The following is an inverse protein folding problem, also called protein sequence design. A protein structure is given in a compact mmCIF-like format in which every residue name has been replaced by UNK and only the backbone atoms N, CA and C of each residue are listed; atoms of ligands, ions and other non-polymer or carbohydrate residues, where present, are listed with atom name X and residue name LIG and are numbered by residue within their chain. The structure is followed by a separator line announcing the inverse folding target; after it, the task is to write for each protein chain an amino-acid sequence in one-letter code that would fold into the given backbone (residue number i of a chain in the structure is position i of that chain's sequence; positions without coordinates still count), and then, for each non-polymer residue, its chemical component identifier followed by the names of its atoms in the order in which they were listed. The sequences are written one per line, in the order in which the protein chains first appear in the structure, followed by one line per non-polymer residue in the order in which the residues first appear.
data_IF_393512777641
#
_entry.id   IF_393512777641
#
_cell.length_a   1.000
_cell.length_b   1.000
_cell.length_c   1.000
_cell.angle_alpha   90.00
_cell.angle_beta   90.00
_cell.angle_gamma   90.00
#
_symmetry.space_group_name_H-M   'P 1'
#
loop_
_entity.id
_entity.type
_entity.pdbx_description
1 polymer ?
#
# COMPACT_ATOMS: atom_id res chain seq x y z
N UNK A 1 8.12 -0.19 6.08
CA UNK A 1 8.80 -1.13 5.09
C UNK A 1 8.60 -1.27 3.58
N UNK A 2 7.31 -0.97 3.14
CA UNK A 2 6.45 -1.37 1.96
C UNK A 2 7.53 -0.17 0.91
N UNK A 3 7.79 1.10 1.24
CA UNK A 3 8.30 1.75 0.09
C UNK A 3 9.52 2.02 -0.24
N UNK A 4 10.30 0.99 0.51
CA UNK A 4 12.20 0.76 0.02
C UNK A 4 11.89 -0.17 -0.97
N UNK A 5 10.81 -1.55 -0.40
CA UNK A 5 10.97 -2.53 -1.35
C UNK A 5 9.94 -2.03 -2.83
N UNK A 6 9.22 -1.20 -3.12
CA UNK A 6 9.35 -0.68 -4.27
C UNK A 6 9.93 0.43 -5.01
N UNK A 7 10.82 0.99 -4.31
CA UNK A 7 12.14 1.98 -4.66
C UNK A 7 12.74 0.94 -5.46
N UNK A 8 13.16 -0.33 -4.56
CA UNK A 8 13.64 -0.86 -4.88
C UNK A 8 13.76 -1.76 -6.22
N UNK A 9 12.48 -2.51 -6.61
CA UNK A 9 11.87 -2.94 -7.30
C UNK A 9 11.45 -2.00 -8.62
N UNK A 10 11.58 -0.44 -8.80
CA UNK A 10 11.58 0.20 -9.66
C UNK A 10 13.26 0.85 -10.00
N UNK A 11 14.52 0.21 -9.33
CA UNK A 11 15.47 0.60 -10.09
C UNK A 11 16.07 2.01 -9.05
N UNK A 12 15.20 2.27 -8.22
CA UNK A 12 15.44 3.74 -7.87
C UNK A 12 15.89 3.66 -6.17
N UNK A 13 16.43 4.93 -5.70
CA UNK A 13 16.60 5.15 -4.24
C UNK A 13 15.36 5.07 -3.14
N UNK A 14 15.50 4.77 -1.63
CA UNK A 14 14.84 5.27 -1.17
C UNK A 14 14.27 6.53 -0.90
N UNK A 15 12.89 6.66 -1.41
CA UNK A 15 12.48 8.22 -0.93
C UNK A 15 12.75 8.85 0.38
N UNK A 16 12.91 10.23 1.38
CA UNK A 16 12.75 10.51 2.01
C UNK A 16 11.06 10.70 2.55
N UNK A 17 10.95 10.18 3.96
CA UNK A 17 9.77 10.53 4.02
C UNK A 17 9.47 12.19 4.44
N UNK A 18 8.21 12.42 4.09
CA UNK A 18 7.92 14.47 4.04
C UNK A 18 8.16 15.05 5.16
N UNK A 19 7.68 13.98 6.40
CA UNK A 19 7.66 14.71 7.85
C UNK A 19 9.08 14.81 8.22
N UNK A 20 10.34 14.17 7.61
CA UNK A 20 11.93 14.65 7.59
C UNK A 20 12.41 15.54 6.95
N UNK A 21 11.54 16.18 6.16
CA UNK A 21 12.18 16.61 5.03
C UNK A 21 13.28 17.93 5.59
N UNK A 22 12.75 18.38 6.90
CA UNK A 22 12.92 19.83 7.14
C UNK A 22 14.73 19.43 7.91
N UNK A 23 14.66 18.28 8.15
CA UNK A 23 16.06 17.58 8.73
C UNK A 23 16.79 16.87 8.21
N UNK A 24 16.18 16.94 6.57
CA UNK A 24 17.66 15.69 5.64
C UNK A 24 18.45 16.28 4.94
N UNK A 25 19.32 15.83 4.80
CA UNK A 25 20.46 16.29 4.04
C UNK A 25 20.29 16.45 2.09
N UNK A 26 20.64 17.44 1.53
CA UNK A 26 19.85 17.96 0.06
C UNK A 26 20.18 16.52 -0.41
N UNK A 27 20.99 15.72 -0.24
CA UNK A 27 21.64 14.60 -1.21
C UNK A 27 20.37 13.43 -1.22
N UNK A 28 19.77 13.53 -0.05
CA UNK A 28 18.47 12.33 0.39
C UNK A 28 17.50 13.26 -0.17
N UNK A 29 17.07 14.20 -0.28
CA UNK A 29 16.18 15.29 -0.66
C UNK A 29 15.93 15.07 -2.35
N UNK A 30 17.13 14.99 -3.02
CA UNK A 30 17.43 13.99 -4.10
C UNK A 30 16.45 12.95 -4.80
N UNK A 31 16.53 11.93 -3.56
CA UNK A 31 15.98 10.99 -4.03
C UNK A 31 14.53 10.49 -4.34
N UNK A 32 13.97 12.03 -4.08
CA UNK A 32 12.44 11.92 -4.02
C UNK A 32 12.17 11.81 -2.31
N UNK A 33 10.63 12.09 -3.02
CA UNK A 33 9.99 11.89 -1.17
C UNK A 33 8.73 11.44 -1.22
N UNK A 34 8.64 10.72 0.10
CA UNK A 34 6.89 9.78 0.28
C UNK A 34 6.61 10.58 1.22
N UNK A 35 5.37 10.93 0.78
CA UNK A 35 3.89 11.53 1.47
C UNK A 35 3.51 10.60 2.06
N UNK A 36 3.14 9.45 2.03
CA UNK A 36 2.28 8.14 2.55
C UNK A 36 2.39 8.15 4.02
N UNK A 37 1.39 8.05 4.88
CA UNK A 37 1.04 8.19 6.18
C UNK A 37 0.38 7.06 6.76
N UNK A 38 0.64 5.99 7.49
CA UNK A 38 0.04 4.68 8.16
C UNK A 38 -1.56 5.34 8.62
N UNK A 39 -2.41 4.74 8.69
CA UNK A 39 -3.50 4.83 8.40
C UNK A 39 -4.37 5.61 7.45
N UNK A 40 -4.04 6.36 6.51
CA UNK A 40 -4.30 6.68 5.36
C UNK A 40 -5.45 6.23 4.45
N UNK A 41 -6.20 6.59 4.47
CA UNK A 41 -7.36 6.22 2.82
C UNK A 41 -7.08 7.27 1.59
N UNK A 42 -7.75 6.61 0.93
CA UNK A 42 -8.37 7.68 -0.16
C UNK A 42 -9.25 9.04 0.23
N UNK A 43 -10.64 8.39 1.24
CA UNK A 43 -10.97 9.29 2.10
C UNK A 43 -10.69 9.28 3.63
N UNK A 44 -11.19 10.27 4.10
CA UNK A 44 -10.84 10.19 5.64
C UNK A 44 -11.27 8.91 6.45
N UNK A 45 -10.92 8.60 7.17
CA UNK A 45 -10.21 7.08 7.81
C UNK A 45 -10.86 6.93 9.39
N UNK A 46 -11.08 8.61 9.91
CA UNK A 46 -11.30 8.81 11.50
C UNK A 46 -10.25 8.81 12.12
N UNK A 47 -8.83 8.98 11.58
CA UNK A 47 -7.81 8.90 12.33
C UNK A 47 -7.00 10.06 12.39
N UNK A 48 -7.73 11.17 11.90
CA UNK A 48 -7.07 12.65 11.85
C UNK A 48 -5.64 12.46 10.82
N UNK A 49 -5.88 11.16 10.08
CA UNK A 49 -4.05 11.35 8.95
C UNK A 49 -4.73 11.73 7.38
N UNK A 50 -3.87 12.34 7.04
CA UNK A 50 -3.76 13.63 5.90
C UNK A 50 -4.03 11.92 4.59
N UNK A 51 -5.51 11.97 4.17
CA UNK A 51 -5.63 11.39 3.29
C UNK A 51 -4.91 11.26 1.91
N UNK A 52 -5.01 10.72 0.85
CA UNK A 52 -4.74 10.37 -0.61
C UNK A 52 -4.37 12.10 -0.83
N UNK A 53 -5.80 13.14 -1.34
CA UNK A 53 -6.05 14.20 -1.33
C UNK A 53 -4.33 15.31 -1.00
N UNK A 54 -4.97 15.13 0.33
CA UNK A 54 -4.09 16.12 1.42
C UNK A 54 -2.82 15.28 0.60
N UNK A 55 -1.99 13.85 0.65
CA UNK A 55 -0.72 13.67 0.59
C UNK A 55 -0.65 14.90 -0.87
N UNK A 56 -1.47 14.51 -2.08
CA UNK A 56 -1.39 14.88 -3.41
C UNK A 56 -1.01 16.84 -3.06
N UNK A 57 -1.63 17.20 -2.65
CA UNK A 57 -1.40 18.78 -1.79
C UNK A 57 -0.39 19.24 -1.83
N UNK A 58 0.49 18.30 -0.96
CA UNK A 58 1.40 18.56 -0.37
C UNK A 58 2.63 17.97 -1.43
N UNK A 59 2.31 16.91 -2.45
CA UNK A 59 3.28 16.84 -3.17
C UNK A 59 3.02 18.21 -4.41
N UNK A 60 2.18 18.78 -4.90
CA UNK A 60 2.09 19.72 -5.93
C UNK A 60 2.95 20.91 -4.99
N UNK A 61 2.54 21.23 -4.07
CA UNK A 61 3.64 22.41 -2.96
C UNK A 61 5.18 21.96 -2.93
N UNK A 62 5.17 21.05 -2.91
CA UNK A 62 6.59 20.92 -2.93
C UNK A 62 7.10 20.87 -3.99
N UNK A 63 6.56 20.54 -5.45
CA UNK A 63 7.48 20.69 -6.70
C UNK A 63 7.25 21.64 -6.85
N UNK A 64 6.54 22.90 -6.18
CA UNK A 64 6.31 23.94 -7.14
C UNK A 64 7.60 25.03 -6.26
N UNK A 65 8.10 24.82 -4.99
CA UNK A 65 9.17 25.79 -4.12
C UNK A 65 10.53 24.87 -4.97
N UNK A 66 10.62 23.81 -5.65
CA UNK A 66 12.12 23.53 -6.23
C UNK A 66 12.03 24.21 -7.71
N UNK A 67 11.36 24.32 -8.75
CA UNK A 67 11.67 25.39 -9.41
C UNK A 67 11.81 27.23 -9.57
N UNK A 68 12.98 27.53 -9.31
CA UNK A 68 13.02 28.94 -9.96
C UNK A 68 13.38 28.43 -11.68
N UNK A 69 12.31 28.98 -12.48
CA UNK A 69 12.39 29.49 -13.92
C UNK A 69 12.31 28.53 -15.20
N UNK A 70 12.39 27.21 -14.56
CA UNK A 70 12.17 26.71 -16.10
C UNK A 70 11.11 25.43 -16.21
N UNK A 71 10.17 25.60 -16.79
CA UNK A 71 9.40 24.38 -17.17
C UNK A 71 7.98 24.02 -16.08
N UNK A 72 7.12 24.75 -16.45
CA UNK A 72 5.71 24.56 -15.56
C UNK A 72 5.26 22.93 -15.54
N UNK A 73 5.48 22.37 -13.82
CA UNK A 73 5.12 21.14 -13.73
C UNK A 73 6.63 19.91 -13.67
N UNK A 74 5.85 18.59 -12.98
CA UNK A 74 6.77 17.91 -12.83
C UNK A 74 6.95 16.95 -14.77
N UNK A 75 6.71 17.93 -15.42
CA UNK A 75 6.85 17.45 -16.92
C UNK A 75 8.03 17.22 -17.19
N UNK A 76 8.83 15.92 -17.71
CA UNK A 76 10.16 15.33 -17.96
C UNK A 76 10.31 14.13 -17.20
N UNK A 77 10.42 13.96 -16.08
CA UNK A 77 11.40 12.59 -15.50
C UNK A 77 11.24 12.16 -14.08
N UNK A 78 9.81 11.59 -13.83
CA UNK A 78 9.63 11.52 -12.70
C UNK A 78 8.68 10.19 -12.30
N UNK A 79 8.48 9.53 -11.13
CA UNK A 79 7.12 8.08 -11.63
C UNK A 79 7.13 8.65 -9.90
N UNK A 80 5.13 8.79 -9.82
CA UNK A 80 4.66 8.67 -9.09
C UNK A 80 4.23 7.02 -8.37
N UNK A 81 4.17 7.02 -7.15
CA UNK A 81 3.52 5.79 -6.62
C UNK A 81 2.29 5.94 -5.39
N UNK A 82 1.37 5.31 -5.94
CA UNK A 82 -0.02 5.07 -5.37
C UNK A 82 -0.15 4.08 -4.67
N UNK A 83 -0.16 3.36 -3.84
CA UNK A 83 -0.42 2.48 -2.60
C UNK A 83 -2.23 2.35 -2.21
N UNK A 84 -3.03 1.34 -2.62
CA UNK A 84 -4.18 1.20 -1.85
C UNK A 84 -3.60 -0.09 -0.66
N UNK A 85 -4.33 0.32 0.47
CA UNK A 85 -3.68 -0.32 1.59
C UNK A 85 -4.98 -0.63 2.35
N UNK A 86 -6.32 -0.30 1.81
CA UNK A 86 -7.51 -1.05 2.59
C UNK A 86 -8.21 -0.29 4.13
N UNK A 87 -7.61 0.72 4.18
CA UNK A 87 -7.85 1.69 5.45
C UNK A 87 -9.23 2.14 5.27
N UNK A 88 -9.86 2.67 4.46
CA UNK A 88 -11.08 2.57 4.11
C UNK A 88 -11.87 1.79 4.15
N UNK A 89 -11.74 0.48 4.24
CA UNK A 89 -12.74 -0.87 3.99
C UNK A 89 -12.72 -1.15 5.94
N UNK A 90 -11.64 -1.08 6.50
CA UNK A 90 -11.71 -1.20 7.98
C UNK A 90 -12.47 -0.35 8.27
N UNK A 91 -12.11 0.88 8.17
CA UNK A 91 -12.84 2.03 8.52
C UNK A 91 -14.71 1.76 8.49
N UNK A 92 -14.94 1.47 7.64
CA UNK A 92 -16.32 1.55 6.99
C UNK A 92 -16.87 -0.14 7.37
N UNK A 93 -16.31 -0.97 7.97
CA UNK A 93 -16.80 -1.98 8.47
C UNK A 93 -16.82 -1.87 10.04
N UNK A 94 -15.82 -1.34 10.99
CA UNK A 94 -16.05 -0.72 12.11
C UNK A 94 -16.74 0.19 12.22
N UNK A 95 -17.55 0.66 11.19
CA UNK A 95 -18.29 2.24 11.89
C UNK A 95 -19.99 1.18 11.45
N UNK A 96 -20.43 0.48 10.80
CA UNK A 96 -21.48 -0.37 9.69
C UNK A 96 -21.49 -1.80 10.02
N UNK A 97 -20.67 -2.38 11.00
CA UNK A 97 -20.61 -3.51 12.02
C UNK A 97 -20.31 -4.65 10.75
N UNK A 98 -19.20 -4.65 9.94
CA UNK A 98 -18.88 -5.80 9.19
C UNK A 98 -18.20 -5.70 7.52
N UNK A 99 -17.76 -6.59 7.19
CA UNK A 99 -17.32 -7.15 5.64
C UNK A 99 -18.61 -6.58 4.84
N UNK A 100 -19.55 -6.60 4.72
CA UNK A 100 -20.78 -6.47 4.15
C UNK A 100 -20.81 -4.45 3.68
N UNK A 101 -20.45 -3.87 4.74
CA UNK A 101 -20.28 -2.43 4.80
C UNK A 101 -18.97 -1.93 4.19
N UNK A 102 -17.93 -2.88 4.39
CA UNK A 102 -16.80 -2.60 3.35
C UNK A 102 -16.74 -2.55 2.10
N UNK A 103 -17.16 -4.04 1.49
CA UNK A 103 -17.91 -3.86 0.42
C UNK A 103 -18.98 -3.30 -0.50
N UNK A 104 -20.05 -2.76 0.19
CA UNK A 104 -20.83 -1.61 0.07
C UNK A 104 -19.87 -0.55 -0.30
N UNK A 105 -19.19 -0.16 0.67
CA UNK A 105 -18.33 1.51 0.50
C UNK A 105 -17.15 1.29 -0.90
N UNK A 106 -17.11 0.42 -1.56
CA UNK A 106 -15.84 -0.13 -2.59
C UNK A 106 -16.32 1.02 -3.58
N UNK A 107 -17.58 1.13 -3.76
CA UNK A 107 -18.00 2.21 -4.94
C UNK A 107 -17.82 3.32 -4.88
N UNK A 108 -17.58 4.15 -3.66
CA UNK A 108 -17.31 5.44 -3.28
C UNK A 108 -15.28 5.70 -3.18
N UNK A 109 -14.88 4.42 -2.38
CA UNK A 109 -13.83 4.69 -2.41
C UNK A 109 -13.00 4.62 -4.05
N UNK A 110 -13.33 3.96 -4.88
CA UNK A 110 -12.96 3.88 -6.50
C UNK A 110 -13.41 5.17 -6.97
N UNK A 111 -14.59 6.00 -7.48
CA UNK A 111 -14.90 6.97 -7.44
C UNK A 111 -13.76 7.90 -6.74
N UNK A 112 -13.54 8.02 -6.08
CA UNK A 112 -12.65 9.30 -5.48
C UNK A 112 -10.77 9.11 -5.76
N UNK A 113 -10.92 7.25 -5.86
CA UNK A 113 -9.67 7.26 -6.54
C UNK A 113 -9.46 7.54 -7.64
N UNK A 114 -10.53 7.47 -8.51
CA UNK A 114 -10.46 7.93 -10.01
C UNK A 114 -10.11 9.17 -10.09
N UNK A 115 -10.73 10.21 -9.13
CA UNK A 115 -10.59 11.70 -8.84
C UNK A 115 -8.91 12.05 -8.99
N UNK A 116 -8.47 11.22 -7.83
CA UNK A 116 -6.86 11.24 -7.34
C UNK A 116 -6.12 10.97 -8.23
N UNK A 117 -6.31 9.65 -9.15
CA UNK A 117 -5.51 9.44 -10.24
C UNK A 117 -5.51 10.37 -11.81
N UNK A 118 -6.76 10.73 -11.48
CA UNK A 118 -6.86 12.27 -12.88
C UNK A 118 -6.16 13.46 -12.18
N UNK A 119 -5.81 13.78 -10.79
CA UNK A 119 -5.26 14.47 -10.52
C UNK A 119 -4.11 14.69 -10.45
N UNK A 120 -3.50 13.54 -10.23
CA UNK A 120 -2.04 13.27 -10.70
C UNK A 120 -0.99 13.34 -12.20
N UNK A 121 -2.59 12.79 -13.03
CA UNK A 121 -1.86 12.84 -14.33
C UNK A 121 -2.23 14.38 -14.74
N UNK A 122 -3.27 14.99 -14.45
CA UNK A 122 -3.94 16.63 -15.31
C UNK A 122 -3.21 17.24 -14.61
N UNK A 123 -3.04 17.59 -13.22
CA UNK A 123 -3.29 18.87 -12.43
C UNK A 123 -1.79 18.87 -12.66
N UNK A 124 -1.12 17.68 -11.66
CA UNK A 124 0.25 17.43 -11.44
C UNK A 124 1.48 16.84 -12.16
N UNK A 125 0.96 16.62 -13.78
CA UNK A 125 1.52 16.82 -14.74
C UNK A 125 2.40 15.18 -14.98
N UNK A 126 1.76 14.04 -14.08
CA UNK A 126 2.64 13.08 -13.97
C UNK A 126 2.90 12.14 -15.06
N UNK A 127 3.22 11.96 -15.67
CA UNK A 127 3.32 10.60 -16.98
C UNK A 127 3.64 9.29 -16.69
N UNK A 128 4.15 8.68 -15.58
CA UNK A 128 4.18 7.41 -15.35
C UNK A 128 3.83 7.28 -13.73
N UNK A 129 2.91 6.29 -13.62
CA UNK A 129 2.29 6.79 -12.24
C UNK A 129 2.07 5.01 -11.79
N UNK A 130 2.47 4.35 -10.98
CA UNK A 130 2.35 3.29 -10.75
C UNK A 130 1.35 3.08 -9.74
N UNK A 131 0.24 2.23 -9.84
CA UNK A 131 -0.94 1.81 -8.74
C UNK A 131 -0.81 0.84 -8.29
N UNK A 132 -1.01 0.20 -6.81
CA UNK A 132 -1.02 -1.02 -6.29
C UNK A 132 -2.75 -1.27 -6.44
N UNK A 133 -3.23 -2.63 -6.68
CA UNK A 133 -4.59 -2.98 -6.69
C UNK A 133 -4.26 -3.12 -4.83
N UNK A 134 -5.36 -3.72 -4.07
CA UNK A 134 -5.31 -4.06 -3.06
C UNK A 134 -4.68 -5.47 -3.09
N UNK A 135 -4.34 -6.32 -1.91
CA UNK A 135 -3.69 -7.64 -1.83
C UNK A 135 -5.22 -8.56 -1.33
N UNK A 136 -4.78 -9.58 -1.54
CA UNK A 136 -6.15 -10.92 -1.02
C UNK A 136 -6.01 -10.23 0.81
N UNK A 137 -6.96 -9.53 1.16
CA UNK A 137 -7.46 -9.27 2.40
C UNK A 137 -7.94 -9.87 3.36
N UNK A 138 -8.38 -11.25 3.10
CA UNK A 138 -8.89 -11.79 3.81
C UNK A 138 -7.62 -13.09 4.09
N UNK A 139 -6.65 -12.87 3.72
CA UNK A 139 -5.71 -13.70 3.88
C UNK A 139 -4.63 -12.77 4.96
N UNK A 140 -4.41 -11.74 5.47
CA UNK A 140 -4.47 -11.42 6.38
C UNK A 140 -4.74 -11.91 8.02
N UNK A 141 -4.04 -11.99 8.84
CA UNK A 141 -4.12 -12.17 10.10
C UNK A 141 -5.11 -11.85 11.02
N UNK A 142 -5.62 -10.65 10.81
CA UNK A 142 -7.36 -9.88 11.00
C UNK A 142 -7.95 -10.99 10.50
N UNK A 143 -8.18 -11.55 9.74
CA UNK A 143 -9.14 -12.72 9.00
C UNK A 143 -8.67 -13.68 9.26
N UNK A 144 -7.33 -14.72 9.11
CA UNK A 144 -6.92 -15.36 9.31
C UNK A 144 -6.46 -16.78 11.03
N UNK A 145 -6.47 -15.85 11.70
CA UNK A 145 -6.39 -15.61 13.15
C UNK A 145 -7.78 -16.19 13.80
N UNK A 146 -8.76 -16.01 13.40
CA UNK A 146 -10.20 -16.17 14.03
C UNK A 146 -10.47 -17.58 13.44
N UNK A 147 -9.77 -18.19 12.59
CA UNK A 147 -9.78 -19.70 11.53
C UNK A 147 -8.69 -20.33 12.02
N UNK A 148 -7.95 -19.96 13.49
CA UNK A 148 -6.53 -20.37 13.68
C UNK A 148 -6.03 -20.68 12.57
N UNK A 149 -5.68 -20.00 11.50
CA UNK A 149 -4.61 -19.92 10.16
C UNK A 149 -4.73 -20.86 9.43
N UNK A 150 -5.54 -21.52 9.48
CA UNK A 150 -6.29 -22.42 8.71
C UNK A 150 -6.19 -22.29 7.38
N UNK A 151 -6.72 -20.90 6.87
CA UNK A 151 -7.14 -20.01 5.66
C UNK A 151 -7.28 -19.08 5.92
N UNK A 152 -7.99 -18.36 4.28
CA UNK A 152 -8.28 -16.99 4.42
C UNK A 152 -9.99 -17.06 4.39
N UNK A 153 -10.12 -15.48 4.49
CA UNK A 153 -12.03 -15.40 4.52
C UNK A 153 -11.60 -15.17 3.11
N UNK A 154 -13.10 -16.03 2.50
CA UNK A 154 -13.27 -15.58 1.41
C UNK A 154 -14.29 -13.81 1.10
N UNK A 155 -15.17 -13.96 1.72
CA UNK A 155 -15.91 -12.26 1.55
C UNK A 155 -14.80 -11.15 1.72
N UNK A 156 -14.09 -11.43 2.81
CA UNK A 156 -12.30 -10.21 2.37
C UNK A 156 -12.22 -10.24 1.12
N UNK A 157 -11.44 -11.16 0.07
CA UNK A 157 -10.94 -11.96 -0.55
C UNK A 157 -11.65 -11.24 -1.68
N UNK A 158 -13.12 -11.42 -1.42
CA UNK A 158 -14.14 -11.13 -2.74
C UNK A 158 -14.26 -9.71 -2.77
N UNK A 159 -14.52 -8.89 -1.91
CA UNK A 159 -14.12 -7.41 -1.71
C UNK A 159 -12.94 -7.20 -2.10
N UNK A 160 -11.95 -7.86 -1.81
CA UNK A 160 -10.12 -7.18 -2.24
C UNK A 160 -10.54 -6.86 -3.98
N UNK A 161 -11.30 -8.45 -4.28
CA UNK A 161 -11.42 -8.50 -5.91
C UNK A 161 -11.98 -7.54 -6.55
N UNK A 162 -13.18 -7.66 -6.28
CA UNK A 162 -14.05 -6.44 -6.52
C UNK A 162 -13.71 -5.32 -6.72
N UNK A 163 -12.87 -4.57 -5.67
CA UNK A 163 -11.87 -2.79 -5.95
C UNK A 163 -11.14 -3.38 -6.79
N UNK A 164 -10.49 -4.87 -7.65
CA UNK A 164 -9.44 -4.01 -8.12
C UNK A 164 -10.09 -4.50 -9.69
N UNK A 165 -11.14 -5.07 -9.74
CA UNK A 165 -11.92 -5.12 -11.02
C UNK A 165 -12.41 -3.80 -10.86
N UNK A 166 -12.67 -2.81 -9.81
CA UNK A 166 -13.70 -1.77 -10.42
C UNK A 166 -12.23 -0.70 -11.40
N UNK A 167 -11.30 -0.53 -10.01
CA UNK A 167 -10.13 -0.24 -10.33
C UNK A 167 -9.29 -0.62 -11.54
N UNK A 168 -9.68 -1.59 -12.13
CA UNK A 168 -8.91 -1.36 -13.54
C UNK A 168 -9.77 -1.06 -14.40
N UNK A 169 -10.92 -1.17 -14.24
CA UNK A 169 -12.07 -0.47 -15.27
C UNK A 169 -11.79 0.98 -15.08
N UNK A 170 -11.90 1.37 -14.19
CA UNK A 170 -10.85 3.05 -13.66
C UNK A 170 -9.95 3.46 -14.55
N UNK A 171 -8.95 3.18 -14.34
CA UNK A 171 -7.76 2.90 -15.44
C UNK A 171 -7.50 2.98 -16.82
N UNK A 172 -8.41 1.38 -17.15
CA UNK A 172 -8.92 1.60 -18.72
C UNK A 172 -9.80 2.48 -19.06
N UNK A 173 -10.57 3.41 -18.25
CA UNK A 173 -11.34 4.35 -18.86
C UNK A 173 -10.95 5.59 -19.32
N UNK A 174 -9.52 5.86 -18.10
CA UNK A 174 -9.05 7.31 -17.76
C UNK A 174 -7.61 7.27 -18.86
N UNK A 175 -7.30 6.23 -19.28
CA UNK A 175 -5.73 5.86 -19.81
C UNK A 175 -5.56 4.71 -20.54
N UNK A 176 -6.65 5.01 -21.78
CA UNK A 176 -6.86 3.82 -22.78
C UNK A 176 -6.11 3.15 -23.58
N UNK A 177 -4.89 4.27 -23.51
CA UNK A 177 -3.53 3.60 -24.02
C UNK A 177 -2.57 2.90 -23.06
N UNK A 178 -2.97 2.95 -21.64
CA UNK A 178 -1.70 2.34 -21.03
C UNK A 178 -0.81 3.22 -20.92
N UNK A 179 -0.65 4.43 -21.46
CA UNK A 179 0.53 5.26 -21.30
C UNK A 179 1.18 5.79 -20.14
N UNK A 180 0.20 6.33 -19.15
CA UNK A 180 0.05 7.28 -17.92
C UNK A 180 0.34 6.12 -16.46
N UNK A 181 -0.49 5.18 -16.88
CA UNK A 181 -0.84 4.34 -15.29
C UNK A 181 -0.49 2.49 -15.66
N UNK A 182 0.39 2.23 -14.55
CA UNK A 182 0.79 0.68 -14.31
C UNK A 182 0.22 0.22 -13.15
N UNK A 183 -0.92 -0.88 -13.11
CA UNK A 183 -1.79 -1.28 -11.98
C UNK A 183 -0.76 -2.27 -12.21
N UNK A 184 -0.39 -2.44 -10.65
CA UNK A 184 0.17 -3.68 -9.55
C UNK A 184 -0.57 -4.77 -9.23
N UNK A 185 -1.32 -5.57 -9.82
CA UNK A 185 -2.06 -7.04 -9.32
C UNK A 185 -1.70 -7.50 -8.04
N UNK A 186 -1.77 -7.13 -6.97
CA UNK A 186 -1.08 -7.87 -6.19
C UNK A 186 -1.58 -9.51 -5.52
N UNK A 187 -2.83 -9.80 -5.76
CA UNK A 187 -3.74 -11.09 -5.91
C UNK A 187 -2.49 -12.30 -6.01
N UNK A 188 -1.89 -12.20 -7.50
CA UNK A 188 -1.07 -13.27 -7.79
C UNK A 188 0.40 -13.67 -6.78
N UNK A 189 1.17 -12.57 -7.00
CA UNK A 189 2.24 -13.11 -5.94
C UNK A 189 1.87 -13.00 -4.39
N UNK A 190 1.04 -12.16 -3.98
CA UNK A 190 0.75 -12.80 -2.64
C UNK A 190 -0.32 -13.82 -2.31
N UNK A 191 -0.82 -14.70 -3.38
CA UNK A 191 -1.55 -15.50 -3.26
C UNK A 191 -0.35 -17.00 -3.21
N UNK A 192 0.41 -16.50 -4.30
CA UNK A 192 2.16 -17.62 -4.61
C UNK A 192 2.98 -17.97 -3.27
N UNK A 193 2.62 -16.51 -2.63
CA UNK A 193 3.83 -17.00 -1.66
C UNK A 193 2.83 -17.23 -0.26
N UNK A 194 1.44 -16.72 0.09
CA UNK A 194 0.99 -17.42 1.37
C UNK A 194 0.18 -18.58 0.95
N UNK A 195 -0.12 -18.96 -0.24
CA UNK A 195 -0.56 -20.30 -0.21
C UNK A 195 -0.01 -21.50 -0.99
N UNK A 196 1.35 -21.21 -0.68
CA UNK A 196 2.91 -21.85 -1.57
C UNK A 196 2.35 -23.70 -0.03
N UNK A 197 2.89 -24.49 -1.12
CA UNK A 197 2.94 -25.35 0.10
C UNK A 197 4.23 -25.46 0.87
N UNK A 198 3.88 -26.40 2.34
CA UNK A 198 4.70 -26.25 3.41
C UNK A 198 6.23 -26.49 2.75
N UNK A 199 7.29 -25.37 3.14
CA UNK A 199 8.80 -26.17 2.76
C UNK A 199 9.13 -24.55 1.56
N UNK A 200 7.86 -23.81 1.18
CA UNK A 200 8.25 -22.17 0.67
C UNK A 200 8.88 -21.59 1.07
N UNK A 201 8.82 -20.30 0.07
CA UNK A 201 10.03 -19.50 0.78
C UNK A 201 9.80 -18.78 3.03
N UNK A 202 8.35 -18.94 2.76
CA UNK A 202 8.08 -18.57 4.39
C UNK A 202 7.51 -19.54 4.96
N UNK A 203 8.16 -20.02 6.21
CA UNK A 203 7.75 -21.31 7.25
C UNK A 203 6.21 -20.62 7.71
N UNK A 204 6.08 -19.91 8.09
CA UNK A 204 4.54 -19.05 8.47
C UNK A 204 4.26 -18.24 7.64
N UNK A 205 2.94 -18.79 6.79
CA UNK A 205 2.82 -18.24 5.59
C UNK A 205 1.16 -17.37 5.83
N UNK A 206 0.61 -17.36 7.31
CA UNK A 206 -0.34 -16.82 7.67
C UNK A 206 -0.68 -16.32 9.12
N UNK A 207 0.27 -16.38 9.73
CA UNK A 207 0.56 -16.42 11.06
C UNK A 207 1.76 -15.26 11.41
N UNK A 208 1.39 -14.15 12.32
CA UNK A 208 2.26 -13.25 12.25
C UNK A 208 3.35 -13.31 13.35
N UNK A 209 4.46 -12.76 13.21
CA UNK A 209 5.62 -12.37 13.87
C UNK A 209 5.44 -12.12 15.06
N UNK A 210 4.63 -10.67 15.11
CA UNK A 210 4.20 -10.01 16.88
C UNK A 210 2.88 -10.00 16.77
N UNK A 211 2.34 -10.94 17.42
CA UNK A 211 1.16 -11.59 17.66
C UNK A 211 0.80 -10.87 19.13
N UNK A 212 -0.54 -10.49 19.44
CA UNK A 212 -0.99 -9.37 20.64
C UNK A 212 -1.78 -10.90 21.41
N UNK A 213 -1.34 -10.70 22.79
CA UNK A 213 -2.36 -11.44 23.90
C UNK A 213 -3.70 -11.79 23.57
N UNK A 214 -4.25 -11.39 23.67
CA UNK A 214 -5.20 -10.31 23.54
C UNK A 214 -6.11 -10.39 21.95
N UNK A 215 -7.34 -11.20 21.80
CA UNK A 215 -7.80 -10.71 21.02
C UNK A 215 -8.52 -10.16 20.52
N UNK A 216 -8.55 -8.40 20.87
CA UNK A 216 -8.73 -7.28 21.03
C UNK A 216 -7.29 -6.74 20.71
N UNK A 217 -6.52 -7.03 21.17
CA UNK A 217 -5.13 -6.64 21.73
C UNK A 217 -4.24 -6.16 20.17
N UNK A 218 -3.32 -5.29 20.32
CA UNK A 218 -2.03 -5.28 19.05
C UNK A 218 -0.95 -5.25 19.42
N UNK A 219 0.06 -5.87 18.13
CA UNK A 219 1.57 -5.73 17.69
C UNK A 219 2.09 -4.39 18.57
N UNK A 220 2.38 -4.47 19.47
CA UNK A 220 3.13 -2.91 20.11
C UNK A 220 2.43 -2.84 21.51
N UNK A 221 1.09 -3.11 21.92
CA UNK A 221 0.53 -2.71 22.96
C UNK A 221 1.21 -3.09 24.49
N UNK A 222 1.20 -2.25 25.33
CA UNK A 222 1.95 -2.58 26.55
C UNK A 222 0.65 -1.98 27.68
N UNK A 223 0.36 -2.92 28.71
CA UNK A 223 -0.07 -2.72 30.45
C UNK A 223 0.30 -1.49 30.83
N UNK A 224 0.00 -1.02 31.96
CA UNK A 224 0.28 0.21 32.47
C UNK A 224 1.52 -0.29 33.40
N UNK A 225 2.33 -1.31 33.53
CA UNK A 225 3.01 -1.18 34.20
C UNK A 225 4.51 -1.36 33.07
N UNK A 226 3.98 -1.11 31.70
CA UNK A 226 4.82 -1.36 30.36
C UNK A 226 5.27 -2.77 30.12
N UNK A 227 4.61 -3.76 30.72
CA UNK A 227 4.49 -5.24 30.33
C UNK A 227 4.48 -5.24 28.84
N UNK A 228 4.88 -6.28 27.64
CA UNK A 228 4.35 -6.44 26.57
C UNK A 228 2.97 -6.98 26.17
N UNK A 229 2.39 -7.17 26.16
CA UNK A 229 0.75 -7.40 25.35
C UNK A 229 1.19 -8.24 24.65
N UNK A 230 2.32 -8.71 23.88
CA UNK A 230 2.03 -9.50 22.29
C UNK A 230 3.38 -10.34 22.67
N UNK A 231 3.52 -11.24 21.65
CA UNK A 231 4.62 -12.12 21.77
C UNK A 231 5.62 -11.37 20.25
N UNK A 232 6.75 -12.19 19.86
CA UNK A 232 7.60 -11.85 18.76
C UNK A 232 8.49 -13.11 18.26
N UNK A 233 8.04 -13.50 17.24
CA UNK A 233 9.05 -14.69 17.06
C UNK A 233 10.62 -14.45 16.57
N UNK A 234 11.46 -15.58 16.79
CA UNK A 234 12.65 -14.77 16.49
C UNK A 234 13.31 -14.49 15.35
N UNK A 235 13.11 -14.83 14.27
CA UNK A 235 12.98 -14.62 12.51
C UNK A 235 11.74 -13.73 11.45
N UNK A 236 11.86 -12.68 11.53
CA UNK A 236 10.63 -12.04 10.57
C UNK A 236 10.79 -12.54 9.49
N UNK A 237 12.51 -12.71 8.54
CA UNK A 237 12.00 -13.17 7.52
C UNK A 237 11.27 -14.52 7.27
N UNK A 238 10.93 -15.61 8.18
CA UNK A 238 10.75 -16.72 8.01
C UNK A 238 8.82 -16.36 7.89
N UNK A 239 8.39 -15.76 8.45
CA UNK A 239 6.89 -15.04 8.74
C UNK A 239 6.81 -14.29 7.64
N UNK A 240 5.63 -14.48 6.50
CA UNK A 240 4.93 -13.30 5.58
C UNK A 240 4.19 -12.55 6.75
N UNK A 241 3.87 -12.43 7.62
CA UNK A 241 3.15 -11.51 8.43
C UNK A 241 4.13 -10.69 9.19
N UNK A 242 4.26 -9.67 9.44
CA UNK A 242 4.87 -8.65 10.39
C UNK A 242 3.59 -8.73 11.59
N UNK A 243 2.66 -8.36 11.20
CA UNK A 243 1.01 -8.15 12.35
C UNK A 243 0.16 -8.22 11.80
N UNK A 244 -0.99 -7.94 12.29
CA UNK A 244 -2.66 -8.71 12.15
C UNK A 244 -2.67 -8.16 10.21
N UNK A 245 -2.08 -7.03 9.99
CA UNK A 245 -2.44 -6.61 8.65
C UNK A 245 -0.85 -6.18 7.74
N UNK A 246 0.01 -6.22 8.15
CA UNK A 246 0.94 -6.01 7.49
C UNK A 246 1.60 -6.94 7.32
N UNK A 247 2.75 -7.39 6.33
CA UNK A 247 3.40 -7.97 5.28
C UNK A 247 5.09 -7.35 5.98
N UNK A 248 5.61 -8.40 6.04
CA UNK A 248 6.58 -8.28 6.51
C UNK A 248 7.89 -7.49 5.70
N UNK A 249 9.37 -7.48 5.74
CA UNK A 249 9.66 -6.77 5.11
C UNK A 249 10.27 -7.73 3.83
N UNK A 250 10.43 -9.08 4.55
CA UNK A 250 11.14 -9.87 3.93
C UNK A 250 9.88 -10.35 2.83
N UNK A 251 9.07 -10.15 2.72
CA UNK A 251 7.24 -10.69 1.89
C UNK A 251 7.40 -9.27 1.17
N UNK A 252 7.68 -8.18 1.60
CA UNK A 252 6.95 -7.18 0.68
C UNK A 252 8.50 -7.06 -0.39
N UNK A 253 9.42 -7.35 -0.07
CA UNK A 253 10.77 -7.51 -0.99
C UNK A 253 10.51 -8.47 -2.09
N UNK A 254 9.59 -9.89 -1.32
CA UNK A 254 9.49 -11.18 -2.23
C UNK A 254 8.43 -10.79 -3.61
N UNK A 255 7.39 -9.71 -2.90
CA UNK A 255 6.34 -9.60 -3.71
C UNK A 255 6.80 -8.19 -4.75
N UNK A 256 7.27 -7.17 -4.16
CA UNK A 256 8.15 -6.15 -5.16
C UNK A 256 8.71 -6.72 -5.83
N UNK A 257 9.88 -8.17 -5.68
CA UNK A 257 10.87 -8.36 -6.94
C UNK A 257 9.50 -9.44 -7.89
N UNK A 258 8.67 -9.81 -7.55
CA UNK A 258 7.70 -10.64 -8.82
C UNK A 258 7.32 -9.30 -9.91
N UNK A 259 7.59 -7.66 -9.32
CA UNK A 259 6.45 -6.58 -10.13
C UNK A 259 7.98 -6.08 -10.72
N UNK A 260 9.34 -6.55 -11.02
CA UNK A 260 10.48 -5.59 -11.00
C UNK A 260 10.86 -5.85 -13.03
N UNK A 261 9.60 -6.69 -13.53
CA UNK A 261 10.10 -6.92 -14.59
C UNK A 261 9.24 -5.87 -15.47
N UNK A 262 8.28 -5.97 -14.79
CA UNK A 262 6.47 -4.97 -15.39
C UNK A 262 6.91 -3.46 -15.08
N UNK A 263 7.78 -3.18 -14.10
CA UNK A 263 7.61 -2.04 -13.49
C UNK A 263 8.75 -1.79 -14.57
N UNK A 264 10.12 -2.08 -15.01
CA UNK A 264 11.10 -2.24 -15.67
C UNK A 264 10.25 -1.43 -16.75
N UNK A 265 9.80 -2.54 -17.67
CA UNK A 265 9.15 -2.12 -18.77
C UNK A 265 8.47 -1.21 -18.97
N UNK A 266 7.45 -0.74 -18.09
CA UNK A 266 6.65 0.37 -18.18
C UNK A 266 7.77 1.77 -17.65
N UNK A 267 8.75 1.84 -16.99
CA UNK A 267 9.34 2.79 -17.01
C UNK A 267 9.96 3.33 -18.25
N UNK A 268 10.80 2.47 -18.95
CA UNK A 268 11.78 2.14 -20.27
C UNK A 268 10.75 2.25 -21.25
N UNK A 269 9.15 2.22 -21.39
CA UNK A 269 8.41 2.17 -22.67
C UNK A 269 8.44 4.36 -23.06
N UNK A 270 8.56 4.39 -24.01
CA UNK A 270 8.18 5.70 -24.69
C UNK A 270 7.33 6.32 -24.61
#
# INVERSE_FOLDING_TARGET
MKSPCWASAMGMPTPVAYKLRRGAAQGLLARGMNFAVGGAGVLDTGNFQRNISAQIDLFQAQAQRGTPSSNRGCAGVGVALVVVSGNDYSYAADKDNGTSAAIAYIPTVVRQLREQLRRLRDEAGMRRVVVTGLHPLGCTPLFTRPLNYSGCDPLANAGAAQHNAALRSVLAALDPANRTFLLLDLNAPFAALVDAPPGGRFAEQRRPCCEALAADGYCGQQDDDGKRMYTLCDDPAEHFYWDDVHPTQAAWAAVAEAFRPKIREFLLST
#
